data_IF_494178213239
#
_entry.id   IF_494178213239
#
_cell.length_a   1.000
_cell.length_b   1.000
_cell.length_c   1.000
_cell.angle_alpha   90.00
_cell.angle_beta   90.00
_cell.angle_gamma   90.00
#
_symmetry.space_group_name_H-M   'P 1'
#
loop_
_entity.id
_entity.type
_entity.pdbx_description
1 polymer ?
#
# COMPACT_ATOMS: atom_id res chain seq x y z
N UNK A 1 -0.97 10.78 -27.01
CA UNK A 1 -1.19 12.01 -25.84
C UNK A 1 -1.87 11.57 -24.61
N UNK A 2 -0.05 10.72 -23.91
CA UNK A 2 -0.60 10.13 -22.54
C UNK A 2 0.18 10.55 -21.39
N UNK A 3 0.81 11.75 -21.20
CA UNK A 3 2.09 11.84 -20.08
C UNK A 3 0.75 13.25 -19.13
N UNK A 4 -0.13 13.33 -18.85
CA UNK A 4 -0.64 14.00 -18.39
C UNK A 4 -1.82 13.90 -16.86
N UNK A 5 -1.58 12.30 -16.77
CA UNK A 5 -2.45 11.99 -15.44
C UNK A 5 -1.32 11.60 -14.20
N UNK A 6 -0.39 12.05 -14.00
CA UNK A 6 0.99 11.33 -13.30
C UNK A 6 0.78 12.22 -12.49
N UNK A 7 0.11 13.88 -12.10
CA UNK A 7 0.33 14.41 -10.97
C UNK A 7 -0.98 14.42 -9.99
N UNK A 8 -1.70 14.21 -10.60
CA UNK A 8 -3.06 13.94 -9.69
C UNK A 8 -2.49 12.59 -8.64
N UNK A 9 -2.33 11.64 -9.02
CA UNK A 9 -2.36 10.33 -8.46
C UNK A 9 -0.97 10.97 -7.43
N UNK A 10 0.20 11.65 -7.57
CA UNK A 10 1.00 11.37 -6.53
C UNK A 10 0.31 12.70 -5.73
N UNK A 11 -0.20 13.46 -6.00
CA UNK A 11 -0.56 14.52 -4.80
C UNK A 11 -1.95 13.77 -3.76
N UNK A 12 -2.79 12.82 -4.49
CA UNK A 12 -3.35 12.19 -4.02
C UNK A 12 -3.03 11.30 -2.73
N UNK A 13 -2.16 10.84 -2.91
CA UNK A 13 -1.31 9.68 -2.16
C UNK A 13 -0.42 10.23 -1.40
N UNK A 14 0.08 11.89 -1.72
CA UNK A 14 0.98 12.27 -0.19
C UNK A 14 0.11 12.52 1.10
N UNK A 15 -1.45 12.93 0.94
CA UNK A 15 -1.86 13.26 2.03
C UNK A 15 -2.65 11.83 3.13
N UNK A 16 -1.73 10.79 2.67
CA UNK A 16 -1.86 9.23 2.77
C UNK A 16 -0.35 8.93 4.05
N UNK A 17 0.69 9.72 3.40
CA UNK A 17 1.87 9.36 4.54
C UNK A 17 1.33 10.13 5.65
N UNK A 18 1.96 9.49 6.67
CA UNK A 18 1.25 9.13 7.95
C UNK A 18 0.50 8.83 8.84
N UNK A 19 -0.61 8.81 7.91
CA UNK A 19 -1.79 7.76 8.49
C UNK A 19 -1.72 6.44 8.29
N UNK A 20 -2.52 5.86 9.37
CA UNK A 20 -2.75 4.21 9.43
C UNK A 20 -4.25 3.87 8.48
N UNK A 21 -4.04 2.89 7.53
CA UNK A 21 -4.89 2.77 6.82
C UNK A 21 -5.31 0.83 6.97
N UNK A 22 -6.49 0.51 6.86
CA UNK A 22 -7.04 -1.07 7.08
C UNK A 22 -6.33 -1.60 5.70
N UNK A 23 -6.19 -2.32 5.52
CA UNK A 23 -5.39 -2.84 4.24
C UNK A 23 -5.66 -4.57 4.28
N UNK A 24 -6.38 -4.75 3.62
CA UNK A 24 -6.68 -6.53 3.11
C UNK A 24 -5.76 -7.23 2.77
N UNK A 25 -4.86 -7.98 3.51
CA UNK A 25 -3.70 -9.16 2.71
C UNK A 25 -4.85 -9.80 1.64
N UNK A 26 -3.99 -9.78 0.32
CA UNK A 26 -4.33 -10.41 -0.50
C UNK A 26 -2.71 -11.50 -0.71
N UNK A 27 -1.83 -10.80 -0.37
CA UNK A 27 -1.02 -12.28 -0.55
C UNK A 27 0.53 -11.54 -0.75
N UNK A 28 1.32 -12.23 -1.09
CA UNK A 28 3.09 -11.92 -1.10
C UNK A 28 3.27 -11.06 -2.69
N UNK A 29 4.34 -10.49 -1.95
CA UNK A 29 4.33 -9.13 -3.56
C UNK A 29 5.19 -10.11 -4.52
N UNK A 30 4.58 -10.02 -5.82
CA UNK A 30 5.22 -10.65 -6.84
C UNK A 30 7.11 -10.57 -7.05
N UNK A 31 7.69 -9.43 -6.18
CA UNK A 31 9.04 -9.54 -6.23
C UNK A 31 9.77 -9.88 -5.46
N UNK A 32 9.21 -10.24 -3.94
CA UNK A 32 9.54 -10.83 -2.95
C UNK A 32 8.91 -11.25 -1.95
N UNK A 33 8.89 -12.61 -1.21
CA UNK A 33 8.36 -12.89 -0.20
C UNK A 33 8.36 -12.50 0.93
N UNK A 34 9.07 -11.40 0.97
CA UNK A 34 9.37 -10.49 2.33
C UNK A 34 8.64 -9.84 2.57
N UNK A 35 8.24 -9.54 1.51
CA UNK A 35 6.85 -8.52 0.99
C UNK A 35 5.10 -8.82 1.22
N UNK A 36 4.46 -8.44 2.24
CA UNK A 36 2.83 -8.63 1.57
C UNK A 36 2.22 -7.60 0.72
N UNK A 37 1.77 -8.14 0.25
CA UNK A 37 0.57 -6.95 -0.77
C UNK A 37 -0.37 -7.07 -0.66
N UNK A 38 -0.92 -6.14 -0.30
CA UNK A 38 -2.75 -5.64 0.53
C UNK A 38 -3.36 -4.66 -0.59
N UNK A 39 -4.63 -4.35 0.02
CA UNK A 39 -5.72 -3.52 -0.24
C UNK A 39 -6.15 -2.86 0.68
N UNK A 40 -6.18 -1.02 0.18
CA UNK A 40 -7.17 -0.21 0.99
C UNK A 40 -8.37 -0.64 0.90
N UNK A 41 -9.61 0.10 1.29
CA UNK A 41 -11.01 0.33 0.99
C UNK A 41 -11.11 1.17 -0.30
N UNK A 42 -10.18 1.51 -0.65
CA UNK A 42 -9.87 2.64 -1.87
C UNK A 42 -9.28 1.75 -2.66
N UNK A 43 -9.36 0.50 -3.04
CA UNK A 43 -8.82 -0.41 -3.78
C UNK A 43 -7.15 -0.25 -4.18
N UNK A 44 -6.34 0.74 -2.95
CA UNK A 44 -5.35 1.56 -3.14
C UNK A 44 -4.50 0.48 -2.68
N UNK A 45 -3.76 0.18 -3.67
CA UNK A 45 -2.30 -1.32 -3.86
C UNK A 45 -0.91 -1.03 -2.68
N UNK A 46 -1.25 -1.63 -1.31
CA UNK A 46 -0.18 -1.32 -0.01
C UNK A 46 0.61 -2.39 0.17
N UNK A 47 1.90 -1.95 0.16
CA UNK A 47 3.63 -2.83 -0.09
C UNK A 47 3.60 -2.68 1.60
N UNK A 48 3.96 -3.97 2.47
CA UNK A 48 4.33 -3.85 3.95
C UNK A 48 5.32 -4.81 3.98
N UNK A 49 5.98 -5.00 5.15
CA UNK A 49 6.91 -6.36 5.17
C UNK A 49 5.71 -7.45 5.77
N UNK A 50 6.29 -8.87 5.49
CA UNK A 50 5.99 -9.97 5.94
C UNK A 50 6.49 -10.55 7.74
N UNK A 51 5.35 -9.87 8.21
CA UNK A 51 5.64 -9.81 10.28
C UNK A 51 5.11 -11.05 10.29
N UNK A 52 4.45 -11.38 10.22
CA UNK A 52 3.24 -12.80 10.80
C UNK A 52 1.85 -12.55 10.72
N UNK A 53 1.25 -11.87 9.54
CA UNK A 53 0.46 -12.00 8.77
C UNK A 53 0.18 -12.57 7.88
N UNK A 54 -1.69 -13.11 7.41
CA UNK A 54 -1.61 -13.94 6.94
C UNK A 54 -2.80 -13.85 5.95
N UNK A 55 -2.62 -13.95 4.67
CA UNK A 55 -3.95 -13.30 3.56
C UNK A 55 -5.21 -13.98 4.24
N UNK A 56 -5.89 -12.65 3.49
CA UNK A 56 -7.49 -12.54 4.34
C UNK A 56 -7.57 -12.07 5.41
N UNK A 57 -7.05 -11.47 5.76
CA UNK A 57 -6.79 -10.66 7.54
C UNK A 57 -6.49 -9.29 7.10
N UNK A 58 -7.73 -8.51 7.85
CA UNK A 58 -7.42 -7.19 7.76
C UNK A 58 -6.36 -6.49 8.58
N UNK A 59 -5.12 -5.63 8.25
CA UNK A 59 -4.29 -5.00 9.05
C UNK A 59 -4.31 -3.82 8.99
N UNK A 60 -3.54 -3.08 10.22
CA UNK A 60 -3.68 -1.95 9.73
C UNK A 60 -2.17 -1.56 9.50
N UNK A 61 -2.06 -0.29 8.31
CA UNK A 61 -0.18 -0.38 8.17
C UNK A 61 -0.30 1.25 7.95
N UNK A 62 0.80 1.73 8.83
CA UNK A 62 1.22 2.75 8.76
C UNK A 62 1.96 3.37 7.57
N UNK A 63 1.55 4.31 6.47
CA UNK A 63 1.55 4.54 5.24
C UNK A 63 3.14 5.72 5.47
N UNK A 64 3.94 5.49 5.11
CA UNK A 64 5.53 6.31 5.32
C UNK A 64 6.19 6.19 3.66
N UNK A 65 5.56 5.58 2.82
CA UNK A 65 6.01 6.02 1.83
C UNK A 65 4.87 5.71 0.54
N UNK A 66 4.83 7.10 -0.34
CA UNK A 66 3.81 6.19 -1.74
C UNK A 66 4.61 7.01 -3.55
N UNK A 67 4.31 5.77 -3.62
CA UNK A 67 4.70 6.34 -5.61
C UNK A 67 3.37 6.52 -6.38
N UNK A 68 3.85 6.74 -7.52
CA UNK A 68 2.67 7.15 -8.64
C UNK A 68 1.07 6.13 -8.56
N UNK A 69 1.62 4.40 -8.08
CA UNK A 69 0.29 3.56 -8.21
C UNK A 69 0.38 2.83 -6.89
N UNK A 70 1.33 2.65 -5.47
CA UNK A 70 1.65 2.00 -4.87
C UNK A 70 2.52 2.31 -3.62
N UNK A 71 1.23 2.67 -2.62
CA UNK A 71 1.62 3.10 -0.95
C UNK A 71 2.41 1.95 -0.48
N UNK A 72 3.52 1.95 0.17
CA UNK A 72 4.26 1.42 1.27
C UNK A 72 4.45 2.18 2.81
N UNK A 73 4.28 1.02 3.66
CA UNK A 73 3.96 1.31 5.00
C UNK A 73 4.74 0.19 5.76
N UNK A 74 4.66 0.12 6.74
CA UNK A 74 4.92 -0.90 8.13
C UNK A 74 3.29 -1.50 8.96
N UNK A 75 3.33 -3.00 9.41
CA UNK A 75 2.50 -2.82 10.29
C UNK A 75 2.42 -2.04 11.54
N UNK A 76 1.07 -1.68 12.24
CA UNK A 76 0.95 -1.04 13.69
C UNK A 76 -0.06 -1.97 14.71
#
# INVERSE_FOLDING_TARGET
IIQRENRHSLERNLPEIGKTRKVLIEGFSKRSDDFLLGRTSNNKVVLFPKENKMKGQYVNVLIERCTKGTLFGKLV
#
